data_IF_967695743747
#
_entry.id   IF_967695743747
#
_cell.length_a   1.000
_cell.length_b   1.000
_cell.length_c   1.000
_cell.angle_alpha   90.00
_cell.angle_beta   90.00
_cell.angle_gamma   90.00
#
_symmetry.space_group_name_H-M   'P 1'
#
loop_
_entity.id
_entity.type
_entity.pdbx_description
1 polymer ?
#
# COMPACT_ATOMS: atom_id res chain seq x y z
N UNK A 1 1.34 -6.78 -86.37
CA UNK A 1 0.83 -5.80 -85.56
C UNK A 1 0.76 -6.62 -84.20
N UNK A 2 1.97 -6.79 -83.57
CA UNK A 2 2.05 -8.06 -82.43
C UNK A 2 2.93 -7.31 -80.70
N UNK A 3 2.84 -5.99 -80.81
CA UNK A 3 4.08 -5.59 -80.03
C UNK A 3 3.04 -4.53 -78.93
N UNK A 4 1.97 -4.49 -79.30
CA UNK A 4 1.30 -3.70 -78.44
C UNK A 4 0.52 -4.48 -77.01
N UNK A 5 0.15 -6.10 -77.20
CA UNK A 5 -0.52 -6.86 -76.21
C UNK A 5 0.20 -7.13 -75.24
N UNK A 6 1.76 -7.05 -75.81
CA UNK A 6 2.89 -7.26 -74.32
C UNK A 6 3.22 -5.94 -73.26
N UNK A 7 2.65 -5.10 -73.93
CA UNK A 7 2.83 -3.66 -72.92
C UNK A 7 1.66 -3.64 -71.70
N UNK A 8 0.24 -3.77 -72.38
CA UNK A 8 -0.76 -3.78 -71.22
C UNK A 8 -0.64 -4.81 -70.29
N UNK A 9 -0.17 -6.04 -70.34
CA UNK A 9 -0.11 -7.20 -69.51
C UNK A 9 1.14 -6.86 -68.47
N UNK A 10 2.18 -6.29 -68.97
CA UNK A 10 3.14 -5.73 -67.96
C UNK A 10 2.35 -4.41 -67.04
N UNK A 11 2.32 -3.27 -67.22
CA UNK A 11 0.92 -2.18 -67.14
C UNK A 11 0.43 -2.53 -65.88
N UNK A 12 -0.39 -3.57 -66.37
CA UNK A 12 -1.34 -4.30 -65.47
C UNK A 12 -0.87 -4.93 -64.17
N UNK A 13 0.37 -6.08 -64.45
CA UNK A 13 1.14 -6.26 -63.52
C UNK A 13 1.51 -5.39 -62.13
N UNK A 14 2.28 -4.57 -63.26
CA UNK A 14 2.95 -3.57 -62.08
C UNK A 14 2.19 -2.46 -61.18
N UNK A 15 0.79 -2.64 -61.63
CA UNK A 15 -0.15 -1.81 -60.59
C UNK A 15 -0.76 -2.75 -59.64
N UNK A 16 -0.61 -3.71 -60.15
CA UNK A 16 -1.27 -4.99 -58.98
C UNK A 16 -0.15 -4.87 -58.04
N UNK A 17 1.05 -4.94 -58.47
CA UNK A 17 1.96 -5.31 -57.67
C UNK A 17 2.15 -3.61 -55.86
N UNK A 18 1.99 -2.52 -57.06
CA UNK A 18 2.06 -1.58 -56.10
C UNK A 18 0.85 -1.11 -55.29
N UNK A 19 -0.20 -1.69 -55.08
CA UNK A 19 -1.39 -1.71 -54.52
C UNK A 19 -1.17 -3.15 -53.34
N UNK A 20 -0.08 -3.88 -53.66
CA UNK A 20 0.24 -4.93 -52.42
C UNK A 20 1.04 -4.56 -51.39
N UNK A 21 1.76 -3.53 -51.75
CA UNK A 21 2.75 -2.69 -50.51
C UNK A 21 1.95 -1.64 -49.64
N UNK A 22 1.02 -1.75 -49.83
CA UNK A 22 0.71 -0.79 -48.69
C UNK A 22 1.27 -1.48 -47.36
N UNK A 23 1.94 -0.60 -46.06
CA UNK A 23 2.48 -0.62 -45.47
C UNK A 23 1.28 -1.58 -44.06
N UNK A 24 1.40 -2.30 -44.13
CA UNK A 24 0.45 -3.33 -42.52
C UNK A 24 0.66 -2.00 -41.64
N UNK A 25 -0.13 -1.14 -41.12
CA UNK A 25 -0.45 -0.26 -39.98
C UNK A 25 -0.08 -1.30 -38.53
N UNK A 26 0.96 -1.91 -38.55
CA UNK A 26 0.46 -2.90 -36.88
C UNK A 26 -0.01 -1.92 -36.35
N UNK A 27 -1.49 -2.24 -36.08
CA UNK A 27 -2.34 -1.92 -34.66
C UNK A 27 -1.49 -2.28 -33.09
N UNK A 28 -1.25 -0.92 -33.12
CA UNK A 28 -0.67 -1.43 -31.75
C UNK A 28 -1.24 -2.51 -30.41
N UNK A 29 -0.58 -2.95 -30.27
CA UNK A 29 -1.85 -3.98 -29.36
C UNK A 29 -2.83 -2.95 -28.52
N UNK A 30 -3.99 -3.03 -28.32
CA UNK A 30 -5.20 -2.37 -27.27
C UNK A 30 -4.37 -2.84 -25.81
N UNK A 31 -3.99 -1.90 -25.38
CA UNK A 31 -3.90 -1.79 -23.50
C UNK A 31 -5.21 -2.27 -22.62
N UNK A 32 -4.68 -3.08 -21.95
CA UNK A 32 -3.62 -4.22 -21.51
C UNK A 32 -3.63 -5.27 -22.38
N UNK A 33 -2.54 -5.85 -23.12
CA UNK A 33 -2.35 -6.89 -23.74
C UNK A 33 -1.78 -7.99 -22.88
N UNK A 34 -0.87 -7.61 -21.83
CA UNK A 34 0.29 -8.77 -21.09
C UNK A 34 -0.20 -8.85 -19.49
N UNK A 35 0.40 -9.50 -19.05
CA UNK A 35 -0.31 -9.15 -17.28
C UNK A 35 0.48 -7.63 -16.75
N UNK A 36 -0.43 -7.41 -15.71
CA UNK A 36 -0.27 -6.39 -15.43
C UNK A 36 0.93 -6.40 -13.81
N UNK A 37 1.57 -6.56 -12.98
CA UNK A 37 2.15 -6.29 -11.60
C UNK A 37 1.74 -5.14 -10.86
N UNK A 38 1.03 -5.52 -9.67
CA UNK A 38 1.28 -4.67 -8.94
C UNK A 38 1.98 -4.91 -7.42
N UNK A 39 3.41 -3.56 -7.53
CA UNK A 39 4.06 -3.84 -6.19
C UNK A 39 3.64 -3.08 -4.95
N UNK A 40 3.70 -3.96 -4.02
CA UNK A 40 3.49 -3.89 -2.90
C UNK A 40 4.83 -3.75 -1.74
N UNK A 41 4.97 -2.79 -1.01
CA UNK A 41 6.06 -2.02 -0.85
C UNK A 41 6.22 -3.21 1.04
N UNK A 42 5.97 -4.23 1.07
CA UNK A 42 5.99 -4.80 2.38
C UNK A 42 5.79 -6.87 2.37
N UNK A 43 6.00 -7.23 3.14
CA UNK A 43 5.72 -8.91 2.93
C UNK A 43 4.29 -9.33 2.85
N UNK A 44 4.08 -10.38 2.41
CA UNK A 44 2.67 -10.42 2.57
C UNK A 44 1.33 -11.06 3.61
N UNK A 45 0.59 -10.28 3.99
CA UNK A 45 -0.67 -10.52 4.95
C UNK A 45 -0.44 -8.87 5.62
N UNK A 46 0.54 -7.91 5.27
CA UNK A 46 0.05 -6.49 5.83
C UNK A 46 -1.20 -6.16 4.89
N UNK A 47 -1.65 -4.73 5.87
CA UNK A 47 -2.78 -4.03 4.94
C UNK A 47 -2.34 -3.46 3.83
N UNK A 48 -1.23 -3.42 2.97
CA UNK A 48 -0.81 -3.32 1.58
C UNK A 48 -1.62 -4.05 1.19
N UNK A 49 -0.69 -5.41 1.54
CA UNK A 49 -0.69 -6.68 0.89
C UNK A 49 -2.48 -6.73 0.19
N UNK A 50 -2.98 -7.00 1.37
CA UNK A 50 -4.69 -7.41 1.23
C UNK A 50 -5.47 -6.45 0.39
N UNK A 51 -4.95 -5.22 0.80
CA UNK A 51 -5.44 -3.70 -0.20
C UNK A 51 -5.36 -4.22 -1.62
N UNK A 52 -4.31 -4.42 -2.08
CA UNK A 52 -3.09 -4.92 -3.40
C UNK A 52 -4.14 -5.86 -3.89
N UNK A 53 -4.10 -6.76 -3.04
CA UNK A 53 -4.78 -8.22 -3.75
C UNK A 53 -6.25 -7.91 -3.85
N UNK A 54 -7.15 -6.80 -3.37
CA UNK A 54 -8.26 -6.66 -3.64
C UNK A 54 -8.46 -6.11 -5.13
N UNK A 55 -7.57 -4.67 -5.05
CA UNK A 55 -7.05 -4.59 -6.35
C UNK A 55 -6.81 -5.25 -7.44
N UNK A 56 -5.93 -5.99 -7.39
CA UNK A 56 -5.44 -6.94 -8.22
C UNK A 56 -6.55 -7.64 -8.61
N UNK A 57 -7.75 -8.14 -8.09
CA UNK A 57 -8.89 -9.42 -8.18
C UNK A 57 -9.76 -7.96 -9.39
N UNK A 58 -9.82 -6.66 -8.87
CA UNK A 58 -11.47 -6.23 -9.60
C UNK A 58 -10.57 -5.50 -10.55
N UNK A 59 -9.23 -5.31 -10.95
CA UNK A 59 -8.89 -4.57 -11.81
C UNK A 59 -8.85 -5.90 -12.87
N UNK A 60 -8.19 -7.64 -12.98
CA UNK A 60 -7.96 -8.03 -13.56
C UNK A 60 -9.57 -8.50 -14.24
N UNK A 61 -10.65 -8.62 -13.32
CA UNK A 61 -11.81 -8.78 -13.70
C UNK A 61 -11.95 -8.02 -14.65
N UNK A 62 -11.82 -6.68 -14.71
CA UNK A 62 -12.04 -5.53 -15.83
C UNK A 62 -11.33 -5.39 -16.57
N UNK A 63 -10.20 -5.75 -16.64
CA UNK A 63 -9.13 -5.53 -17.79
C UNK A 63 -9.23 -6.67 -18.39
N UNK A 64 -9.54 -7.99 -18.19
CA UNK A 64 -9.39 -9.24 -19.07
C UNK A 64 -8.17 -9.73 -18.88
N UNK A 65 -7.11 -9.76 -18.46
CA UNK A 65 -5.71 -9.41 -17.89
C UNK A 65 -5.49 -9.87 -16.80
N UNK A 66 -4.68 -10.92 -16.46
CA UNK A 66 -3.76 -11.32 -15.06
C UNK A 66 -3.35 -9.92 -14.36
N UNK A 67 -3.62 -9.87 -13.48
CA UNK A 67 -2.60 -8.54 -12.45
C UNK A 67 -2.33 -9.79 -11.23
N UNK A 68 -1.04 -9.72 -10.96
CA UNK A 68 -0.30 -10.05 -9.94
C UNK A 68 0.49 -9.20 -9.19
N UNK A 69 0.58 -9.46 -7.80
CA UNK A 69 0.64 -9.12 -6.90
C UNK A 69 2.51 -9.58 -6.51
N UNK A 70 3.36 -8.51 -6.85
CA UNK A 70 4.96 -8.11 -6.37
C UNK A 70 5.16 -7.77 -4.67
N UNK A 71 5.37 -8.74 -3.73
CA UNK A 71 6.19 -8.37 -2.40
C UNK A 71 7.36 -7.34 -2.30
N UNK A 72 7.86 -6.49 -2.09
CA UNK A 72 9.45 -5.76 -2.11
C UNK A 72 9.45 -5.18 -1.17
N UNK A 73 9.25 -6.08 0.39
CA UNK A 73 9.58 -5.26 1.62
C UNK A 73 10.86 -4.81 1.65
N UNK A 74 11.14 -3.33 2.59
CA UNK A 74 11.99 -3.11 3.12
C UNK A 74 11.66 -1.38 2.93
N UNK A 75 12.83 -0.69 4.30
CA UNK A 75 12.62 0.68 4.63
C UNK A 75 11.27 1.18 4.37
N UNK A 76 10.39 0.67 5.18
CA UNK A 76 8.85 1.15 5.02
C UNK A 76 8.57 1.40 4.07
N UNK A 77 8.59 0.06 3.17
CA UNK A 77 7.91 0.66 1.58
C UNK A 77 8.68 0.88 0.62
N UNK A 78 9.69 2.15 1.32
CA UNK A 78 10.40 3.02 0.16
C UNK A 78 11.11 1.67 -1.60
N UNK A 79 11.31 0.55 -0.87
CA UNK A 79 12.21 -0.63 -1.30
C UNK A 79 11.78 -0.47 -3.03
N UNK A 80 10.24 -1.06 -2.88
CA UNK A 80 9.25 -1.51 -3.94
C UNK A 80 8.65 0.06 -4.17
N UNK A 81 8.58 0.99 -3.77
CA UNK A 81 8.45 2.46 -4.56
C UNK A 81 9.39 2.76 -5.04
N UNK A 82 10.41 2.79 -5.00
CA UNK A 82 11.30 3.41 -5.92
C UNK A 82 11.64 2.43 -7.29
N UNK A 83 10.87 0.82 -7.08
CA UNK A 83 11.06 0.21 -8.53
C UNK A 83 10.58 0.34 -9.08
N UNK A 84 8.83 1.07 -8.81
CA UNK A 84 7.88 1.32 -9.35
C UNK A 84 8.21 3.19 -9.94
N UNK A 85 8.79 3.71 -9.22
CA UNK A 85 9.17 5.16 -9.52
C UNK A 85 10.46 5.13 -10.98
N UNK A 86 11.11 3.74 -10.89
CA UNK A 86 11.83 3.62 -11.80
C UNK A 86 11.64 2.56 -12.72
N UNK A 87 10.33 2.34 -13.23
CA UNK A 87 9.43 1.62 -14.04
C UNK A 87 9.54 1.97 -15.61
N UNK A 88 9.61 1.58 -16.20
CA UNK A 88 8.71 2.21 -17.78
C UNK A 88 7.20 2.69 -17.35
N UNK A 89 6.73 3.87 -17.91
CA UNK A 89 5.45 4.22 -17.68
C UNK A 89 4.47 3.62 -19.09
N UNK A 90 4.41 2.92 -19.14
CA UNK A 90 3.58 1.79 -20.21
C UNK A 90 2.50 1.01 -19.43
N UNK A 91 1.98 1.47 -17.82
CA UNK A 91 1.20 0.81 -17.27
C UNK A 91 1.28 -1.02 -16.51
N UNK A 92 1.97 -1.62 -16.94
CA UNK A 92 2.09 -2.86 -16.54
C UNK A 92 3.15 -3.08 -15.38
N UNK A 93 3.51 -1.73 -14.73
CA UNK A 93 3.86 -1.85 -13.30
C UNK A 93 4.05 -0.89 -12.41
N UNK A 94 2.54 -1.10 -11.28
CA UNK A 94 2.22 0.11 -10.32
C UNK A 94 2.32 -0.41 -9.25
N UNK A 95 2.21 0.58 -8.56
CA UNK A 95 2.35 0.69 -7.12
C UNK A 95 0.76 0.52 -5.88
N UNK A 96 0.45 -0.24 -5.46
CA UNK A 96 -0.58 0.07 -4.32
C UNK A 96 0.71 0.45 -3.15
N UNK A 97 0.47 2.42 -2.84
CA UNK A 97 1.25 2.61 -1.80
C UNK A 97 0.49 2.94 -1.02
N UNK A 98 1.25 3.33 0.42
CA UNK A 98 0.18 3.79 1.54
C UNK A 98 1.01 5.26 2.09
N UNK A 99 0.51 5.79 2.64
CA UNK A 99 0.79 7.05 3.10
C UNK A 99 2.41 7.22 3.26
N UNK A 100 3.07 5.94 3.90
CA UNK A 100 4.34 5.73 4.01
C UNK A 100 4.86 6.10 2.88
N UNK A 101 4.86 5.46 1.61
CA UNK A 101 5.81 5.88 0.70
C UNK A 101 5.86 7.16 -0.23
N UNK A 102 4.39 7.54 -0.23
CA UNK A 102 3.80 8.55 -0.83
C UNK A 102 4.27 9.98 -0.66
N UNK A 103 4.77 9.97 1.19
CA UNK A 103 4.53 11.08 1.38
C UNK A 103 5.77 11.09 2.62
N UNK A 104 5.54 10.08 3.75
CA UNK A 104 6.35 10.13 4.87
C UNK A 104 8.15 9.83 4.50
N UNK A 105 8.02 8.66 4.14
CA UNK A 105 9.39 8.11 3.87
C UNK A 105 10.10 9.40 3.24
N UNK A 106 9.82 9.99 2.41
CA UNK A 106 11.33 11.18 1.61
C UNK A 106 11.66 12.26 2.76
N UNK A 107 10.75 12.44 3.78
CA UNK A 107 10.73 13.60 5.36
C UNK A 107 11.68 12.87 6.50
N UNK A 108 11.39 11.67 6.46
CA UNK A 108 11.93 11.02 7.39
C UNK A 108 13.35 10.05 7.23
N UNK A 109 13.78 9.93 5.81
CA UNK A 109 15.26 9.51 5.25
C UNK A 109 15.63 9.91 4.46
N UNK A 110 16.80 10.02 4.23
CA UNK A 110 17.54 10.88 3.67
C UNK A 110 18.21 9.73 2.18
N UNK A 111 17.93 8.18 2.27
CA UNK A 111 18.22 7.57 1.38
C UNK A 111 17.32 7.39 0.89
N UNK A 112 15.65 8.05 0.94
CA UNK A 112 14.73 7.68 -0.18
C UNK A 112 15.46 8.77 -1.81
N UNK A 113 14.93 8.00 -2.90
CA UNK A 113 15.62 8.55 -4.06
C UNK A 113 14.64 8.96 -4.84
N UNK A 114 13.37 8.66 -4.59
CA UNK A 114 12.38 9.27 -5.27
C UNK A 114 11.65 9.95 -4.77
N UNK A 115 10.06 10.94 -5.26
CA UNK A 115 9.56 12.16 -4.18
C UNK A 115 8.40 11.42 -5.36
N UNK A 116 7.01 12.41 -4.32
CA UNK A 116 5.77 12.01 -4.69
C UNK A 116 5.42 12.25 -6.28
N UNK A 117 6.42 13.10 -6.64
CA UNK A 117 5.81 13.39 -8.61
C UNK A 117 6.42 12.50 -9.30
N UNK A 118 6.86 11.52 -8.71
CA UNK A 118 7.32 10.25 -9.32
C UNK A 118 6.92 9.13 -10.07
N UNK A 119 5.46 9.59 -8.94
CA UNK A 119 4.36 8.87 -9.27
C UNK A 119 3.12 9.63 -9.59
N UNK A 120 2.28 8.91 -10.75
CA UNK A 120 0.79 9.84 -11.36
C UNK A 120 -0.31 8.98 -10.55
N UNK A 121 -0.95 10.02 -9.35
CA UNK A 121 -1.93 9.36 -8.60
C UNK A 121 -3.28 9.04 -9.08
N UNK A 122 -3.31 7.53 -10.06
CA UNK A 122 -4.85 7.01 -10.22
C UNK A 122 -5.93 7.26 -9.60
N UNK A 123 -6.09 6.86 -7.91
CA UNK A 123 -7.05 7.04 -7.03
C UNK A 123 -6.67 6.81 -5.72
N UNK A 124 -7.07 7.03 -4.40
CA UNK A 124 -7.39 6.98 -3.35
C UNK A 124 -7.86 5.50 -3.45
N UNK A 125 -7.51 4.30 -2.75
CA UNK A 125 -8.47 3.19 -2.83
C UNK A 125 -9.11 3.18 -1.52
N UNK A 126 -8.51 3.46 -0.33
CA UNK A 126 -8.95 3.16 0.98
C UNK A 126 -8.09 3.97 1.90
N UNK A 127 -9.05 4.69 3.07
CA UNK A 127 -8.77 5.21 4.16
C UNK A 127 -9.21 4.56 5.30
N UNK A 128 -7.55 4.39 6.47
CA UNK A 128 -8.13 3.26 7.23
C UNK A 128 -7.47 3.80 8.45
N UNK A 129 -8.16 3.64 10.32
CA UNK A 129 -7.76 3.75 11.02
C UNK A 129 -6.23 3.25 11.50
N UNK A 130 -5.70 3.68 12.26
CA UNK A 130 -4.59 2.70 12.91
C UNK A 130 -5.69 2.15 14.29
N UNK A 131 -5.13 1.10 14.70
CA UNK A 131 -5.53 0.50 16.61
C UNK A 131 -4.34 -0.05 17.17
N UNK A 132 -4.50 0.68 18.81
CA UNK A 132 -3.35 0.14 19.17
C UNK A 132 -3.69 -0.72 19.68
N UNK A 133 -3.18 -1.86 20.00
CA UNK A 133 -3.37 -3.04 20.17
C UNK A 133 -2.52 -3.54 22.00
N UNK A 134 -2.51 -4.43 22.51
CA UNK A 134 -1.62 -5.20 23.63
C UNK A 134 -2.12 -6.71 23.23
N UNK A 135 -0.76 -7.09 23.75
CA UNK A 135 -0.87 -8.67 23.87
C UNK A 135 -1.73 -9.57 24.72
N UNK A 136 -2.33 -10.38 24.63
CA UNK A 136 -3.25 -11.31 26.12
C UNK A 136 -2.12 -11.25 27.65
N UNK A 137 -1.05 -12.09 27.01
CA UNK A 137 0.17 -11.47 28.65
C UNK A 137 0.51 -10.23 28.52
N UNK A 138 -0.03 -9.23 28.14
CA UNK A 138 0.61 -7.57 28.71
C UNK A 138 -0.46 -7.26 30.08
N UNK A 139 -1.13 -8.20 30.29
CA UNK A 139 -2.09 -8.35 31.60
C UNK A 139 -2.81 -6.52 31.68
N UNK A 140 -3.39 -6.41 30.18
CA UNK A 140 -3.72 -4.98 30.06
C UNK A 140 -5.23 -5.40 29.32
N UNK A 141 -6.42 -4.79 30.02
CA UNK A 141 -7.46 -5.09 28.95
C UNK A 141 -7.85 -3.64 28.11
N UNK A 142 -7.91 -2.77 28.82
CA UNK A 142 -8.33 -1.11 27.97
C UNK A 142 -7.16 -0.42 28.35
N UNK A 143 -7.98 0.73 27.39
CA UNK A 143 -6.93 2.15 27.41
C UNK A 143 -6.38 3.01 28.69
N UNK A 144 -7.38 2.74 29.60
CA UNK A 144 -7.07 3.09 31.50
C UNK A 144 -6.02 2.55 31.56
N UNK A 145 -6.08 1.53 31.63
CA UNK A 145 -5.16 0.22 32.22
C UNK A 145 -3.92 0.39 31.59
N UNK A 146 -3.50 0.10 30.46
CA UNK A 146 -2.96 0.64 29.66
C UNK A 146 -1.56 1.88 30.01
N UNK A 147 -2.52 2.82 30.30
CA UNK A 147 -1.75 3.78 30.21
C UNK A 147 -1.25 4.17 32.07
N UNK A 148 -2.17 3.38 32.66
CA UNK A 148 -1.67 3.55 34.18
C UNK A 148 -0.46 2.51 34.74
N UNK A 149 -0.51 1.50 33.52
CA UNK A 149 0.64 0.44 33.79
C UNK A 149 1.63 1.12 33.28
N UNK A 150 1.40 1.78 32.22
CA UNK A 150 2.46 2.11 31.61
C UNK A 150 3.56 3.50 32.25
N UNK A 151 2.97 4.19 32.69
CA UNK A 151 2.80 5.61 33.18
C UNK A 151 3.63 5.34 34.93
N UNK A 152 3.02 3.64 35.21
CA UNK A 152 4.19 3.13 37.09
C UNK A 152 5.22 2.71 36.22
N UNK A 153 5.42 2.21 35.49
CA UNK A 153 7.05 1.54 35.10
C UNK A 153 7.43 2.30 33.37
N UNK A 154 7.65 3.81 33.55
CA UNK A 154 8.70 3.94 32.42
C UNK A 154 9.66 3.45 32.06
N UNK A 155 9.79 2.76 30.62
CA UNK A 155 11.14 2.44 29.93
C UNK A 155 10.62 0.69 30.11
N UNK A 156 10.12 0.26 30.93
CA UNK A 156 9.97 -1.10 30.73
C UNK A 156 9.14 -1.92 29.48
N UNK A 157 8.30 -1.17 28.94
CA UNK A 157 7.40 -1.84 27.97
C UNK A 157 7.39 -1.36 26.74
N UNK A 158 7.33 -2.33 25.54
CA UNK A 158 7.74 -2.26 24.12
C UNK A 158 6.47 -2.14 23.69
N UNK A 159 6.68 -1.15 22.17
CA UNK A 159 5.54 -1.50 21.30
C UNK A 159 6.16 -1.50 19.63
N UNK A 160 5.53 -2.06 19.39
CA UNK A 160 6.15 -2.58 17.58
C UNK A 160 5.56 -1.90 16.50
N UNK A 161 6.06 -1.28 15.11
CA UNK A 161 5.31 -1.07 14.76
C UNK A 161 5.93 -1.52 12.78
N UNK A 162 5.44 -1.53 12.21
CA UNK A 162 5.91 -2.07 10.76
C UNK A 162 6.92 -1.37 9.83
N UNK A 163 7.88 -0.40 10.80
CA UNK A 163 9.33 -0.20 10.37
C UNK A 163 9.43 1.30 10.77
N UNK A 164 10.90 1.90 11.03
CA UNK A 164 10.44 3.63 11.69
C UNK A 164 9.92 4.46 10.17
N UNK A 165 9.80 5.17 10.75
CA UNK A 165 9.12 6.47 10.28
C UNK A 165 7.30 5.94 9.33
N UNK A 166 7.13 4.68 9.60
CA UNK A 166 6.02 4.43 9.03
C UNK A 166 4.86 5.33 9.84
N UNK A 167 3.57 5.38 9.39
CA UNK A 167 2.24 5.46 10.15
C UNK A 167 2.25 5.03 11.46
N UNK A 168 2.09 3.50 11.34
CA UNK A 168 2.23 2.86 12.51
C UNK A 168 3.03 3.49 13.61
N UNK A 169 4.54 3.64 13.25
CA UNK A 169 5.72 4.17 14.12
C UNK A 169 5.18 5.43 14.88
N UNK A 170 4.83 6.47 13.70
CA UNK A 170 4.25 7.84 14.32
C UNK A 170 3.35 7.87 15.00
N UNK A 171 2.16 7.28 14.78
CA UNK A 171 0.74 6.63 15.71
C UNK A 171 1.37 6.55 16.82
N UNK A 172 2.24 5.40 17.47
CA UNK A 172 2.74 4.73 18.40
C UNK A 172 3.65 6.27 19.23
N UNK A 173 4.24 6.95 18.20
CA UNK A 173 5.34 8.54 19.02
C UNK A 173 3.87 9.55 19.04
N UNK A 174 2.98 9.44 18.56
CA UNK A 174 2.14 10.33 19.24
C UNK A 174 1.36 10.17 20.77
N UNK A 175 1.17 8.89 20.52
CA UNK A 175 0.22 8.05 21.74
C UNK A 175 1.30 7.98 23.06
N UNK A 176 2.47 8.24 22.71
CA UNK A 176 4.05 8.40 23.65
C UNK A 176 3.93 9.97 24.20
N UNK A 177 4.19 10.51 23.17
CA UNK A 177 3.97 12.45 23.39
C UNK A 177 2.55 12.53 24.56
N UNK A 178 1.14 12.20 23.71
CA UNK A 178 0.34 12.61 24.40
C UNK A 178 0.03 12.08 25.72
N UNK A 179 0.38 10.63 25.49
CA UNK A 179 0.11 10.28 27.07
C UNK A 179 1.30 10.26 28.16
N UNK A 180 2.43 11.11 27.49
CA UNK A 180 3.75 10.90 28.52
C UNK A 180 4.24 9.89 28.64
N UNK A 181 3.94 8.57 28.16
CA UNK A 181 4.38 7.53 28.24
C UNK A 181 5.87 7.06 27.65
N UNK A 182 6.63 6.51 28.32
CA UNK A 182 7.94 5.93 28.10
C UNK A 182 7.65 4.27 27.96
N UNK A 183 7.98 4.03 26.50
CA UNK A 183 8.46 2.90 25.98
C UNK A 183 9.55 2.71 24.84
N UNK A 184 9.83 1.35 24.87
CA UNK A 184 11.20 1.24 23.62
C UNK A 184 9.78 0.87 22.33
N UNK A 185 10.19 1.79 21.20
CA UNK A 185 10.06 1.15 19.96
C UNK A 185 10.61 0.69 19.60
N UNK A 186 10.18 -0.89 18.98
CA UNK A 186 10.55 -1.93 18.06
C UNK A 186 10.33 -2.21 16.79
N UNK A 187 10.96 -1.71 15.65
CA UNK A 187 10.78 -2.09 14.56
C UNK A 187 10.62 -3.00 13.71
N UNK A 188 9.49 -3.46 13.17
CA UNK A 188 9.11 -4.57 11.99
C UNK A 188 9.36 -4.71 10.73
N UNK A 189 9.91 -5.43 10.41
CA UNK A 189 9.68 -5.21 8.68
C UNK A 189 8.52 -5.37 7.90
N UNK A 190 7.35 -5.06 8.74
CA UNK A 190 5.70 -5.19 8.19
C UNK A 190 5.23 -5.74 8.86
N UNK A 191 3.79 -5.96 9.51
CA UNK A 191 2.45 -5.85 10.33
C UNK A 191 3.21 -7.90 10.67
N UNK A 192 3.19 -8.45 9.62
CA UNK A 192 3.07 -9.80 9.46
C UNK A 192 3.92 -10.39 10.40
N UNK A 193 5.62 -9.98 11.19
CA UNK A 193 6.21 -10.33 11.92
C UNK A 193 5.63 -9.78 12.98
N UNK A 194 5.48 -8.25 13.31
CA UNK A 194 4.69 -7.99 14.56
C UNK A 194 3.71 -8.73 14.90
N UNK A 195 2.59 -9.13 13.88
CA UNK A 195 1.61 -10.21 14.52
C UNK A 195 2.17 -10.80 15.55
N UNK A 196 3.34 -11.79 15.08
CA UNK A 196 3.47 -13.01 15.49
C UNK A 196 4.17 -13.11 16.67
N UNK A 197 4.87 -11.87 17.18
CA UNK A 197 5.32 -11.51 18.46
C UNK A 197 4.08 -10.74 19.30
N UNK A 198 3.26 -9.42 18.95
CA UNK A 198 1.94 -9.69 19.47
C UNK A 198 0.94 -10.83 20.42
N UNK A 199 0.81 -12.08 18.99
CA UNK A 199 0.13 -13.03 19.35
C UNK A 199 0.70 -14.16 20.28
N UNK A 200 2.27 -14.13 20.43
CA UNK A 200 3.28 -14.97 20.97
C UNK A 200 3.54 -14.97 22.00
N UNK A 201 2.93 -13.08 22.46
CA UNK A 201 3.27 -12.28 23.78
C UNK A 201 4.67 -12.30 24.30
N UNK A 202 5.29 -12.67 22.48
CA UNK A 202 7.14 -11.45 23.09
C UNK A 202 6.48 -10.30 23.06
N UNK A 203 6.07 -10.07 22.89
CA UNK A 203 5.85 -7.97 22.48
C UNK A 203 4.49 -7.63 23.33
N UNK A 204 4.72 -6.62 24.38
CA UNK A 204 3.05 -6.13 25.45
C UNK A 204 2.33 -5.80 24.17
N UNK A 205 2.82 -4.26 23.79
CA UNK A 205 2.11 -3.28 23.02
C UNK A 205 2.46 -3.59 21.31
N UNK A 206 1.41 -3.25 20.55
CA UNK A 206 1.87 -2.76 18.88
C UNK A 206 0.94 -1.91 18.68
N UNK A 207 1.15 -1.23 17.25
CA UNK A 207 0.29 -0.38 16.17
C UNK A 207 -0.32 -1.30 15.10
N UNK A 208 -1.56 -1.56 14.71
CA UNK A 208 -1.72 -1.92 13.70
C UNK A 208 -2.50 -1.27 12.43
N UNK A 209 -2.80 -1.32 11.55
CA UNK A 209 -4.11 -1.11 10.47
C UNK A 209 -5.01 -1.48 11.17
N UNK A 210 -5.99 -0.93 11.06
CA UNK A 210 -7.04 -1.93 11.76
C UNK A 210 -7.72 -2.68 10.93
N UNK A 211 -7.55 -3.17 8.92
CA UNK A 211 -7.88 -4.03 8.76
C UNK A 211 -7.21 -5.75 9.16
N UNK A 212 -5.95 -5.25 9.40
CA UNK A 212 -5.00 -6.28 9.51
C UNK A 212 -4.65 -6.96 10.77
N UNK A 213 -5.58 -5.55 11.82
CA UNK A 213 -5.43 -5.94 12.96
C UNK A 213 -6.66 -6.64 13.61
N UNK A 214 -7.72 -6.54 12.98
CA UNK A 214 -9.16 -7.06 13.38
C UNK A 214 -9.61 -8.24 13.24
N UNK A 215 -9.05 -9.19 12.17
CA UNK A 215 -9.05 -10.54 12.50
C UNK A 215 -8.46 -11.08 14.02
N UNK A 216 -7.16 -10.82 14.18
CA UNK A 216 -6.36 -11.49 15.68
C UNK A 216 -7.08 -10.55 16.84
N UNK A 217 -7.99 -8.95 16.76
CA UNK A 217 -8.79 -8.96 18.14
C UNK A 217 -9.88 -9.47 17.70
N UNK A 218 -10.72 -9.95 16.85
CA UNK A 218 -12.21 -10.52 17.19
C UNK A 218 -12.16 -12.16 17.11
N UNK A 219 -10.48 -12.44 17.22
CA UNK A 219 -10.26 -14.05 17.67
C UNK A 219 -9.54 -14.04 19.37
N UNK A 220 -9.60 -12.61 19.94
CA UNK A 220 -9.05 -12.79 20.67
C UNK A 220 -7.76 -13.12 21.32
N UNK A 221 -6.73 -13.20 20.52
CA UNK A 221 -5.68 -12.93 19.83
C UNK A 221 -4.76 -11.92 20.43
N UNK A 222 -5.52 -10.74 20.35
CA UNK A 222 -4.69 -9.69 20.75
C UNK A 222 -5.89 -8.36 21.13
N UNK A 223 -5.65 -7.45 22.06
CA UNK A 223 -6.98 -6.89 22.91
C UNK A 223 -6.55 -5.30 22.71
N UNK A 224 -7.81 -5.09 21.80
CA UNK A 224 -7.94 -3.94 20.85
C UNK A 224 -7.88 -2.53 22.35
N UNK A 225 -7.00 -1.47 22.32
CA UNK A 225 -7.03 -0.36 23.68
C UNK A 225 -7.96 0.61 22.78
N UNK A 226 -7.40 0.83 21.54
CA UNK A 226 -8.32 1.83 21.03
C UNK A 226 -7.95 2.36 19.24
N UNK A 227 -8.38 3.02 18.38
CA UNK A 227 -8.25 3.72 17.53
C UNK A 227 -7.96 4.96 17.09
N UNK A 228 -7.29 5.08 16.21
CA UNK A 228 -6.19 6.86 16.28
C UNK A 228 -6.72 7.67 15.03
N UNK A 229 -8.22 7.28 15.08
CA UNK A 229 -9.03 8.39 14.98
C UNK A 229 -9.53 9.10 15.93
N UNK A 230 -10.22 10.68 15.44
CA UNK A 230 -10.85 11.67 16.04
C UNK A 230 -12.29 11.33 16.51
N UNK A 231 -13.02 10.03 15.73
CA UNK A 231 -14.65 9.25 16.26
C UNK A 231 -13.78 7.93 16.22
N UNK A 232 -15.19 7.11 16.85
CA UNK A 232 -15.04 5.36 16.84
C UNK A 232 -15.52 5.58 15.23
N UNK A 233 -14.75 4.67 14.70
CA UNK A 233 -14.84 4.22 13.32
C UNK A 233 -16.55 3.64 13.74
N UNK A 234 -17.32 3.07 12.75
CA UNK A 234 -18.44 3.02 12.43
C UNK A 234 -18.36 1.40 11.95
N UNK A 235 -16.93 1.09 11.20
CA UNK A 235 -17.21 -0.74 11.38
C UNK A 235 -16.88 -1.39 12.11
N UNK A 236 -16.15 -0.28 13.51
CA UNK A 236 -15.93 -1.26 14.91
C UNK A 236 -15.93 -0.75 16.15
N UNK A 237 -17.70 -0.41 15.70
CA UNK A 237 -18.40 0.66 16.93
C UNK A 237 -18.04 -0.04 18.67
N UNK A 238 -17.36 -1.24 18.92
CA UNK A 238 -17.31 -1.91 20.12
C UNK A 238 -15.68 -1.14 20.43
N UNK A 239 -15.18 -0.86 19.20
CA UNK A 239 -13.52 -0.13 19.80
C UNK A 239 -13.59 1.03 19.85
N UNK A 240 -13.22 1.75 21.11
CA UNK A 240 -13.09 3.41 21.48
C UNK A 240 -12.23 4.24 20.47
N UNK A 241 -12.36 5.42 20.15
CA UNK A 241 -11.39 5.80 19.44
C UNK A 241 -10.40 6.70 21.14
N UNK A 242 -8.99 6.46 20.62
CA UNK A 242 -8.52 6.91 21.76
C UNK A 242 -8.22 8.16 22.06
N UNK A 243 -8.96 9.40 21.39
CA UNK A 243 -9.54 10.89 21.33
C UNK A 243 -10.85 10.76 22.33
N UNK A 244 -11.47 9.22 22.35
CA UNK A 244 -12.34 9.61 23.87
C UNK A 244 -12.13 10.08 25.24
N UNK A 245 -11.08 9.75 25.47
CA UNK A 245 -9.77 10.10 26.23
C UNK A 245 -9.46 11.53 26.58
N UNK A 246 -9.82 12.48 27.79
CA UNK A 246 -8.85 13.74 27.02
C UNK A 246 -7.80 13.55 27.03
N UNK A 247 -6.51 12.76 27.65
CA UNK A 247 -5.12 12.67 27.26
C UNK A 247 -5.09 12.61 26.31
N UNK A 248 -5.53 11.53 25.39
CA UNK A 248 -5.33 10.99 24.11
C UNK A 248 -6.30 12.33 22.62
N UNK A 249 -6.74 13.38 23.31
CA UNK A 249 -7.59 13.81 22.20
C UNK A 249 -7.40 14.56 20.71
N UNK A 250 -5.39 14.32 20.60
CA UNK A 250 -4.94 15.19 19.47
C UNK A 250 -4.57 13.67 18.79
N UNK A 251 -4.77 12.44 19.55
CA UNK A 251 -4.67 11.48 18.32
C UNK A 251 -5.46 11.43 17.58
N UNK A 252 -4.71 12.00 16.14
CA UNK A 252 -5.99 11.68 15.21
C UNK A 252 -5.15 11.25 13.95
N UNK A 253 -4.60 10.13 13.60
CA UNK A 253 -4.12 9.56 12.46
C UNK A 253 -4.36 8.21 11.89
N UNK A 254 -4.41 8.25 10.44
CA UNK A 254 -4.13 7.03 9.81
C UNK A 254 -3.34 6.52 9.04
N UNK A 255 -4.03 5.87 7.77
CA UNK A 255 -2.86 5.70 6.36
C UNK A 255 -3.80 5.31 5.54
N UNK A 256 -3.86 5.88 4.38
CA UNK A 256 -4.73 6.05 2.54
C UNK A 256 -3.48 4.78 1.89
N UNK A 257 -4.63 4.77 1.22
CA UNK A 257 -4.03 3.60 0.54
C UNK A 257 -3.89 3.98 -1.07
N UNK A 258 -3.24 4.09 -2.46
CA UNK A 258 -3.49 5.26 -3.66
C UNK A 258 -2.66 3.69 -4.68
N UNK A 259 -3.20 3.58 -5.68
CA UNK A 259 -2.98 2.84 -6.88
C UNK A 259 -1.95 4.26 -7.94
N UNK A 260 -0.64 3.43 -8.02
CA UNK A 260 0.05 4.18 -8.45
C UNK A 260 0.78 4.06 -9.54
N UNK A 261 1.21 4.38 -10.89
CA UNK A 261 2.04 4.19 -11.91
C UNK A 261 3.34 5.25 -11.82
N UNK A 262 4.21 5.09 -12.11
CA UNK A 262 5.29 5.72 -12.92
C UNK A 262 4.85 7.20 -13.37
N UNK A 263 5.44 8.14 -13.04
CA UNK A 263 5.09 9.44 -14.27
C UNK A 263 5.27 9.01 -15.51
N UNK A 264 4.18 10.31 -16.43
CA UNK A 264 4.33 10.33 -17.64
C UNK A 264 3.48 9.02 -18.22
N UNK A 265 2.54 8.86 -17.38
CA UNK A 265 1.81 7.19 -17.97
C UNK A 265 1.26 7.85 -19.25
N UNK A 266 0.96 7.10 -20.34
CA UNK A 266 0.07 7.13 -21.62
C UNK A 266 -1.40 7.30 -21.57
N UNK A 267 -2.19 7.87 -22.29
CA UNK A 267 -3.42 8.34 -22.07
C UNK A 267 -4.03 6.98 -22.32
N UNK A 268 -3.64 6.04 -23.22
CA UNK A 268 -4.19 4.62 -23.23
C UNK A 268 -4.14 3.56 -22.23
N UNK A 269 -3.37 3.73 -21.73
CA UNK A 269 -2.85 2.73 -20.02
C UNK A 269 -3.74 4.06 -18.87
N UNK A 270 -3.84 5.39 -19.30
CA UNK A 270 -3.76 5.67 -18.10
C UNK A 270 -5.69 5.20 -17.83
N UNK A 271 -6.36 5.59 -18.82
CA UNK A 271 -8.21 5.40 -18.75
C UNK A 271 -8.93 4.05 -18.29
N UNK A 272 -8.08 3.05 -18.24
CA UNK A 272 -8.61 1.94 -18.09
C UNK A 272 -8.68 1.54 -16.59
N UNK A 273 -7.17 2.03 -16.00
CA UNK A 273 -6.76 2.04 -14.73
C UNK A 273 -7.55 2.91 -13.96
#
# INVERSE_FOLDING_TARGET
MHTLHLSRRAALACSLAVLASAPAVAQEPSYPSKPITIVVGYPPGGSTDLTGRVVATELGNRLGVPVVIENIGGAGGAIGAQKVASAAPDGYTLLVGASNEIAINKLVTKKVKYDIKDFTAIGLIASQPLVLVASTGSGVKNLAEFTQKVSKNPGKFSYGSSGVGTSLHLAGEMIKEQGKLFMTHIPYRGVAPLTNDLVGNNLEFGVFVLSSGLPHIKSGKVIALGTTEAKRSPITPDIPALAESPQFKNVDIGVRFALMPPPNLPKPAHEPL
#
